data_IF_527317059836
#
_entry.id   IF_527317059836
#
_cell.length_a   1.000
_cell.length_b   1.000
_cell.length_c   1.000
_cell.angle_alpha   90.00
_cell.angle_beta   90.00
_cell.angle_gamma   90.00
#
_symmetry.space_group_name_H-M   'P 1'
#
loop_
_entity.id
_entity.type
_entity.pdbx_description
1 polymer ?
#
# COMPACT_ATOMS: atom_id res chain seq x y z
N UNK A 1 11.79 -14.40 -16.02
CA UNK A 1 11.02 -13.86 -14.94
C UNK A 1 11.09 -14.74 -13.46
N UNK A 2 11.61 -14.58 -12.63
CA UNK A 2 11.26 -15.14 -10.88
C UNK A 2 9.94 -14.93 -10.87
N UNK A 3 9.09 -15.76 -10.10
CA UNK A 3 8.29 -15.82 -10.37
C UNK A 3 8.23 -15.67 -8.41
N UNK A 4 7.58 -15.04 -7.97
CA UNK A 4 7.60 -14.55 -6.45
C UNK A 4 6.56 -16.19 -6.25
N UNK A 5 6.75 -16.57 -4.94
CA UNK A 5 5.90 -18.17 -4.64
C UNK A 5 4.64 -17.31 -3.84
N UNK A 6 3.72 -18.11 -4.01
CA UNK A 6 2.75 -17.31 -3.59
C UNK A 6 2.83 -17.75 -2.10
N UNK A 7 1.98 -16.71 -1.29
CA UNK A 7 1.74 -17.00 0.19
C UNK A 7 0.62 -16.43 1.18
N UNK A 8 -0.01 -16.67 1.86
CA UNK A 8 -0.79 -16.06 2.66
C UNK A 8 -0.48 -15.90 3.99
N UNK A 9 -0.74 -14.74 4.28
CA UNK A 9 -0.56 -14.64 5.93
C UNK A 9 -1.08 -15.63 7.37
N UNK A 10 -0.55 -16.10 7.68
CA UNK A 10 -1.42 -16.66 8.94
C UNK A 10 -2.36 -15.99 9.88
N UNK A 11 -3.61 -15.98 10.45
CA UNK A 11 -4.74 -15.66 10.84
C UNK A 11 -3.75 -15.60 12.43
N UNK A 12 -3.38 -16.32 12.89
CA UNK A 12 -3.35 -15.87 14.02
C UNK A 12 -1.77 -14.50 14.11
N UNK A 13 -0.98 -14.93 13.17
CA UNK A 13 -0.07 -13.56 12.87
C UNK A 13 -0.56 -12.15 12.45
N UNK A 14 -1.73 -12.23 12.39
CA UNK A 14 -2.30 -11.23 11.59
C UNK A 14 -3.10 -10.73 13.08
N UNK A 15 -3.75 -11.37 13.25
CA UNK A 15 -4.34 -10.58 14.46
C UNK A 15 -3.26 -10.27 15.83
N UNK A 16 -2.50 -10.91 15.99
CA UNK A 16 -1.54 -10.22 16.62
C UNK A 16 -0.61 -8.97 16.51
N UNK A 17 -0.75 -8.98 15.21
CA UNK A 17 0.14 -7.74 14.54
C UNK A 17 -0.95 -6.54 15.00
N UNK A 18 -1.89 -6.82 14.60
CA UNK A 18 -2.61 -5.69 14.80
C UNK A 18 -3.20 -5.45 16.45
N UNK A 19 -3.13 -6.71 17.07
CA UNK A 19 -3.11 -6.02 18.60
C UNK A 19 -2.54 -5.63 18.93
N UNK A 20 -0.77 -6.08 18.78
CA UNK A 20 0.49 -5.19 19.08
C UNK A 20 0.11 -3.79 18.05
N UNK A 21 -0.53 -2.95 17.24
CA UNK A 21 -0.22 -2.28 16.86
C UNK A 21 -1.55 -0.95 17.65
N UNK A 22 -2.91 -2.27 18.13
CA UNK A 22 -3.61 -1.09 18.74
C UNK A 22 -2.96 -0.86 20.66
N UNK A 23 -2.02 -2.25 21.35
CA UNK A 23 -0.87 -1.84 22.39
C UNK A 23 -0.18 -0.61 22.57
N UNK A 24 0.40 -0.34 21.65
CA UNK A 24 0.95 0.87 21.07
C UNK A 24 0.56 2.01 20.63
N UNK A 25 -0.82 2.18 20.52
CA UNK A 25 -1.77 3.35 20.02
C UNK A 25 -1.67 4.03 19.02
N UNK A 26 -1.21 3.11 17.80
CA UNK A 26 -1.04 3.42 16.44
C UNK A 26 -2.41 4.31 15.93
N UNK A 27 -2.37 5.00 15.20
CA UNK A 27 -3.67 5.49 14.90
C UNK A 27 -2.97 6.62 13.59
N UNK A 28 -2.24 5.96 12.84
CA UNK A 28 -1.48 6.15 11.63
C UNK A 28 -2.70 5.80 10.31
N UNK A 29 -1.95 5.27 9.63
CA UNK A 29 -2.75 4.78 8.04
C UNK A 29 -2.11 3.13 7.90
N UNK A 30 -3.23 2.55 7.63
CA UNK A 30 -3.04 0.90 7.34
C UNK A 30 -3.56 0.86 5.96
N UNK A 31 -3.22 -0.39 5.75
CA UNK A 31 -3.63 -1.01 4.48
C UNK A 31 -2.98 -2.34 4.60
N UNK A 32 -4.28 -3.60 3.79
CA UNK A 32 -3.93 -5.15 4.00
C UNK A 32 -3.21 -5.57 2.77
N UNK A 33 -2.39 -4.45 2.04
CA UNK A 33 -2.35 -4.93 0.67
C UNK A 33 -1.04 -4.68 0.49
N UNK A 34 0.23 -5.21 -0.73
CA UNK A 34 1.33 -4.59 -1.14
C UNK A 34 1.04 -4.82 -2.12
N UNK A 35 2.05 -5.98 -2.84
CA UNK A 35 2.06 -6.49 -4.24
C UNK A 35 1.65 -7.32 -4.66
N UNK A 36 -0.06 -7.32 -4.21
CA UNK A 36 -1.29 -8.39 -4.50
C UNK A 36 -2.24 -7.75 -4.74
N UNK A 37 -3.44 -8.49 -5.17
CA UNK A 37 -4.95 -7.99 -5.31
C UNK A 37 -5.19 -8.74 -4.08
N UNK A 38 -5.97 -7.55 -3.62
CA UNK A 38 -6.25 -8.09 -2.06
C UNK A 38 -7.47 -8.56 -1.94
N UNK A 39 -8.84 -8.84 -3.04
CA UNK A 39 -9.72 -9.33 -3.30
C UNK A 39 -9.62 -10.90 -3.83
N UNK A 40 -8.05 -11.30 -3.82
CA UNK A 40 -7.99 -12.81 -4.21
C UNK A 40 -8.00 -13.47 -2.85
N UNK A 41 -7.65 -13.08 -1.54
CA UNK A 41 -7.65 -13.49 -0.10
C UNK A 41 -9.49 -13.25 0.21
N UNK A 42 -10.30 -14.30 0.37
CA UNK A 42 -11.59 -14.19 0.82
C UNK A 42 -11.86 -13.74 2.50
N UNK A 43 -10.76 -13.82 2.97
CA UNK A 43 -10.67 -13.07 4.32
C UNK A 43 -10.66 -11.80 4.44
N UNK A 44 -10.38 -10.84 2.90
CA UNK A 44 -10.15 -9.48 3.23
C UNK A 44 -11.40 -8.93 3.59
N UNK A 45 -12.41 -9.10 3.95
CA UNK A 45 -13.64 -8.70 4.89
C UNK A 45 -13.44 -8.37 5.53
N UNK A 46 -13.14 -9.75 6.38
CA UNK A 46 -13.43 -10.20 7.81
C UNK A 46 -11.90 -9.46 8.50
N UNK A 47 -10.55 -9.45 7.59
CA UNK A 47 -9.59 -8.64 8.32
C UNK A 47 -9.75 -7.45 8.06
N UNK A 48 -10.33 -6.18 7.54
CA UNK A 48 -10.50 -5.19 7.72
C UNK A 48 -11.77 -4.65 8.65
N UNK A 49 -12.92 -5.36 8.99
CA UNK A 49 -13.71 -5.55 10.00
C UNK A 49 -12.79 -5.32 11.30
N UNK A 50 -11.96 -6.40 11.67
CA UNK A 50 -10.87 -6.42 12.63
C UNK A 50 -9.60 -5.44 12.86
N UNK A 51 -9.59 -5.08 11.83
CA UNK A 51 -8.43 -3.87 11.69
C UNK A 51 -9.65 -2.52 12.31
N UNK A 52 -10.60 -2.47 11.43
CA UNK A 52 -11.68 -1.07 12.39
C UNK A 52 -12.17 -1.42 13.56
N UNK A 53 -12.42 -2.22 13.78
CA UNK A 53 -12.37 -2.71 15.74
C UNK A 53 -11.62 -2.26 16.73
N UNK A 54 -10.38 -2.76 16.11
CA UNK A 54 -9.47 -2.73 17.20
C UNK A 54 -8.46 -1.46 16.70
N UNK A 55 -8.57 -0.81 15.71
CA UNK A 55 -7.69 0.39 15.61
C UNK A 55 -9.12 1.53 14.56
N UNK A 56 -9.99 1.90 15.87
CA UNK A 56 -10.92 2.95 15.22
C UNK A 56 -10.64 4.17 14.52
N UNK A 57 -9.40 5.12 15.22
CA UNK A 57 -8.70 6.15 14.38
C UNK A 57 -7.83 5.95 13.21
N UNK A 58 -7.61 5.10 12.68
CA UNK A 58 -6.63 4.47 12.02
C UNK A 58 -7.19 5.09 10.64
N UNK A 59 -6.49 5.46 9.85
CA UNK A 59 -7.14 5.65 8.36
C UNK A 59 -6.41 4.24 7.74
N UNK A 60 -7.74 4.02 7.37
CA UNK A 60 -7.67 2.38 6.67
C UNK A 60 -8.10 2.85 5.29
N UNK A 61 -6.84 2.22 3.99
CA UNK A 61 -7.13 2.35 2.92
C UNK A 61 -7.05 0.92 2.28
N UNK A 62 -8.17 0.64 0.88
CA UNK A 62 -7.38 -0.75 0.31
C UNK A 62 -7.42 0.14 -1.35
N UNK A 63 -6.38 -0.70 -2.00
CA UNK A 63 -6.44 -0.58 -3.38
C UNK A 63 -6.43 -1.46 -4.20
N UNK A 64 -7.27 -2.06 -5.15
CA UNK A 64 -7.72 -2.95 -5.97
C UNK A 64 -7.37 -2.84 -7.45
N UNK A 65 -7.06 -4.20 -8.13
CA UNK A 65 -7.28 -3.45 -9.59
C UNK A 65 -8.74 -4.02 -10.32
N UNK A 66 -9.61 -3.89 -9.65
CA UNK A 66 -11.13 -3.67 -9.58
C UNK A 66 -11.56 -5.38 -10.40
N UNK A 67 -10.83 -6.02 -10.99
CA UNK A 67 -11.33 -7.56 -11.80
C UNK A 67 -12.24 -8.39 -11.21
N UNK A 68 -11.82 -8.90 -10.09
CA UNK A 68 -12.93 -9.33 -9.60
C UNK A 68 -13.84 -9.09 -8.34
N UNK A 69 -13.95 -7.64 -8.69
CA UNK A 69 -15.05 -6.57 -7.69
C UNK A 69 -16.20 -6.89 -7.83
N UNK A 70 -17.20 -7.08 -7.07
CA UNK A 70 -18.28 -6.75 -7.38
C UNK A 70 -19.33 -5.84 -6.94
N UNK A 71 -20.50 -5.34 -6.78
CA UNK A 71 -20.84 -4.40 -6.09
C UNK A 71 -21.11 -4.98 -4.55
N UNK A 72 -21.84 -6.09 -4.58
CA UNK A 72 -21.88 -6.57 -2.84
C UNK A 72 -20.37 -6.85 -2.50
N UNK A 73 -19.25 -6.87 -2.99
CA UNK A 73 -18.03 -6.71 -2.61
C UNK A 73 -17.47 -5.67 -2.21
N UNK A 74 -18.01 -4.22 -2.99
CA UNK A 74 -17.65 -3.08 -2.44
C UNK A 74 -18.59 -2.81 -0.99
N UNK A 75 -19.84 -3.19 -1.45
CA UNK A 75 -20.91 -2.70 0.30
C UNK A 75 -20.11 -3.44 1.28
N UNK A 76 -19.77 -4.71 1.35
CA UNK A 76 -18.98 -5.53 2.24
C UNK A 76 -18.26 -4.85 3.03
N UNK A 77 -17.31 -4.57 2.28
CA UNK A 77 -16.03 -3.41 2.59
C UNK A 77 -15.82 -2.29 3.28
N UNK A 78 -16.48 -1.55 2.49
CA UNK A 78 -16.89 0.22 2.47
C UNK A 78 -17.10 0.61 4.14
N UNK A 79 -17.33 -0.15 5.03
CA UNK A 79 -18.03 0.11 6.25
C UNK A 79 -16.61 -0.22 7.07
N UNK A 80 -15.75 -0.25 6.38
CA UNK A 80 -14.08 -0.79 7.54
C UNK A 80 -12.95 0.11 7.07
N UNK A 81 -13.50 0.77 5.79
CA UNK A 81 -12.12 1.47 4.94
C UNK A 81 -12.85 2.93 5.37
N UNK A 82 -11.84 4.08 4.90
CA UNK A 82 -12.20 4.86 5.09
C UNK A 82 -11.74 5.92 3.29
N UNK A 83 -11.00 4.66 2.64
CA UNK A 83 -10.67 4.80 0.91
C UNK A 83 -10.47 3.66 0.72
N UNK A 84 -11.39 3.59 -0.76
CA UNK A 84 -11.22 2.43 -1.57
C UNK A 84 -10.96 2.83 -3.31
N UNK A 85 -9.66 2.52 -3.30
CA UNK A 85 -8.83 2.60 -5.01
C UNK A 85 -9.61 1.82 -5.60
N UNK A 86 -10.09 1.63 -6.71
CA UNK A 86 -10.16 1.12 -7.71
C UNK A 86 -9.22 1.26 -9.04
N UNK A 87 -8.05 0.98 -9.20
CA UNK A 87 -7.46 1.07 -10.30
C UNK A 87 -7.55 0.13 -11.63
N UNK A 88 -7.79 0.87 -12.47
CA UNK A 88 -8.62 0.20 -13.61
C UNK A 88 -7.76 0.10 -14.77
N UNK A 89 -6.72 -1.00 -14.87
CA UNK A 89 -5.91 -1.16 -16.06
C UNK A 89 -6.15 -1.34 -17.23
N UNK A 90 -6.46 -0.13 -18.09
CA UNK A 90 -6.73 -0.41 -19.26
C UNK A 90 -5.88 -0.08 -20.69
N UNK A 91 -6.53 -0.76 -21.81
CA UNK A 91 -5.81 0.30 -23.09
C UNK A 91 -6.14 1.40 -23.58
N UNK A 92 -7.27 1.40 -23.48
CA UNK A 92 -8.52 2.44 -24.30
C UNK A 92 -8.78 3.31 -23.10
N UNK A 93 -8.16 3.38 -22.33
CA UNK A 93 -8.94 4.32 -21.11
C UNK A 93 -10.49 4.32 -20.71
N UNK A 94 -10.75 3.13 -21.04
CA UNK A 94 -12.26 2.49 -20.51
C UNK A 94 -12.38 1.66 -19.29
N UNK A 95 -13.71 2.21 -18.57
CA UNK A 95 -13.51 0.98 -17.47
C UNK A 95 -13.69 -0.76 -17.72
N UNK A 96 -13.39 -1.35 -17.55
CA UNK A 96 -13.53 -2.88 -17.05
C UNK A 96 -15.27 -2.66 -17.16
N UNK A 97 -16.21 -3.62 -17.68
CA UNK A 97 -17.57 -3.77 -17.58
C UNK A 97 -18.18 -3.80 -16.08
N UNK A 98 -17.35 -4.90 -15.27
CA UNK A 98 -17.77 -5.05 -13.76
C UNK A 98 -17.50 -4.07 -13.16
N UNK A 99 -16.23 -2.66 -13.33
CA UNK A 99 -15.95 -1.91 -12.73
C UNK A 99 -16.57 -0.35 -13.36
N UNK A 100 -17.59 -0.64 -14.32
CA UNK A 100 -18.71 0.26 -14.67
C UNK A 100 -20.11 0.25 -13.96
N UNK A 101 -20.03 -1.04 -13.83
CA UNK A 101 -21.39 -1.59 -12.91
C UNK A 101 -21.25 -1.01 -11.61
N UNK A 102 -19.84 -1.56 -10.98
CA UNK A 102 -19.77 -0.98 -9.67
C UNK A 102 -20.09 1.13 -9.37
N UNK A 103 -19.12 1.70 -10.87
CA UNK A 103 -19.59 2.88 -11.00
C UNK A 103 -20.71 3.54 -11.12
N UNK A 104 -21.56 3.06 -12.14
CA UNK A 104 -22.80 3.03 -12.41
C UNK A 104 -24.10 2.97 -11.17
N UNK A 105 -23.13 2.34 -10.37
CA UNK A 105 -24.16 1.69 -9.04
C UNK A 105 -23.67 2.67 -7.49
N UNK A 106 -22.72 3.14 -7.87
CA UNK A 106 -22.12 4.14 -7.00
C UNK A 106 -23.01 5.71 -6.90
N UNK A 107 -22.94 5.83 -8.90
CA UNK A 107 -23.46 7.16 -8.93
C UNK A 107 -24.93 7.32 -8.46
N UNK A 108 -25.59 6.45 -8.67
CA UNK A 108 -27.37 5.91 -8.45
C UNK A 108 -27.36 6.49 -6.33
N UNK A 109 -26.17 5.69 -5.91
CA UNK A 109 -26.41 5.15 -4.62
C UNK A 109 -25.32 5.89 -3.87
N UNK A 110 -25.17 7.58 -4.22
CA UNK A 110 -24.30 8.05 -3.52
C UNK A 110 -24.53 8.56 -1.84
N UNK A 111 -25.46 8.06 -0.72
CA UNK A 111 -25.69 8.09 0.46
C UNK A 111 -25.06 6.77 1.00
N UNK A 112 -25.25 5.90 -0.08
CA UNK A 112 -24.33 4.52 0.80
C UNK A 112 -22.86 4.63 0.83
N UNK A 113 -22.62 5.45 0.28
CA UNK A 113 -20.46 6.01 0.09
C UNK A 113 -20.40 7.25 0.80
N UNK A 114 -21.58 7.72 1.42
CA UNK A 114 -21.17 8.87 2.25
C UNK A 114 -19.90 9.27 3.40
N UNK A 115 -19.82 8.04 3.41
CA UNK A 115 -18.13 7.67 4.84
C UNK A 115 -17.22 7.08 4.45
N UNK A 116 -16.96 7.09 3.02
CA UNK A 116 -15.90 5.95 2.13
C UNK A 116 -15.30 7.03 0.82
N UNK A 117 -14.15 7.42 0.91
CA UNK A 117 -13.66 7.90 -0.40
C UNK A 117 -13.21 6.79 -1.51
N UNK A 118 -14.12 6.67 -2.27
CA UNK A 118 -14.09 5.86 -3.72
C UNK A 118 -13.67 6.79 -4.38
N UNK A 119 -12.24 6.16 -5.40
CA UNK A 119 -11.46 6.47 -6.19
C UNK A 119 -11.68 5.53 -7.38
N UNK A 120 -11.84 5.97 -8.45
CA UNK A 120 -11.73 5.52 -9.71
C UNK A 120 -10.38 5.70 -10.46
N UNK A 121 -9.21 4.93 -10.57
CA UNK A 121 -7.92 5.44 -11.40
C UNK A 121 -7.80 4.43 -12.58
N UNK A 122 -8.14 5.46 -13.55
CA UNK A 122 -7.74 5.13 -15.02
C UNK A 122 -6.40 4.63 -15.14
N UNK A 123 -5.84 3.96 -15.60
CA UNK A 123 -4.62 3.35 -15.91
C UNK A 123 -4.17 2.86 -17.38
N UNK A 124 -3.12 3.29 -17.77
CA UNK A 124 -2.26 2.24 -18.95
C UNK A 124 -1.88 1.13 -18.22
N UNK A 125 -2.30 0.00 -19.14
CA UNK A 125 -1.31 -1.39 -19.16
C UNK A 125 0.01 -0.88 -18.65
N UNK A 126 0.63 -0.29 -19.66
CA UNK A 126 2.00 -0.08 -20.00
C UNK A 126 2.88 0.78 -19.34
N UNK A 127 1.92 1.65 -18.68
CA UNK A 127 2.48 2.71 -18.33
C UNK A 127 3.79 2.67 -17.12
N UNK A 128 4.28 3.51 -17.35
CA UNK A 128 6.04 3.38 -16.78
C UNK A 128 5.90 4.12 -15.25
N UNK A 129 5.83 3.55 -14.59
CA UNK A 129 5.75 4.00 -12.90
C UNK A 129 7.24 3.98 -12.38
N UNK A 130 7.30 3.60 -11.31
CA UNK A 130 8.63 3.19 -11.03
C UNK A 130 9.60 2.54 -11.19
N UNK A 131 10.77 1.97 -10.75
CA UNK A 131 11.63 0.93 -11.23
C UNK A 131 11.28 0.05 -10.31
N UNK A 132 10.70 0.22 -8.98
CA UNK A 132 10.73 -0.30 -7.76
C UNK A 132 12.32 -0.95 -7.61
N UNK A 133 12.99 -0.04 -7.27
CA UNK A 133 14.64 -1.14 -6.89
C UNK A 133 15.32 -1.55 -7.96
N UNK A 134 14.78 -1.33 -9.54
CA UNK A 134 15.26 -2.13 -10.54
C UNK A 134 13.95 -3.62 -10.85
N UNK A 135 13.17 -3.70 -9.73
CA UNK A 135 12.24 -5.07 -9.88
C UNK A 135 11.20 -4.36 -11.07
N UNK A 136 11.11 -3.59 -11.53
CA UNK A 136 9.96 -3.18 -12.89
C UNK A 136 10.83 -3.82 -13.98
N UNK A 137 9.70 -4.71 -14.63
CA UNK A 137 10.48 -5.11 -15.98
C UNK A 137 9.77 -4.26 -16.95
N UNK A 138 9.01 -3.14 -17.19
CA UNK A 138 8.59 -2.41 -18.24
C UNK A 138 9.38 -1.15 -18.04
N UNK A 139 10.40 -0.80 -16.91
CA UNK A 139 11.57 0.59 -17.02
C UNK A 139 12.61 0.01 -17.03
N UNK A 140 13.32 0.68 -18.26
CA UNK A 140 14.53 0.30 -18.30
C UNK A 140 15.39 0.97 -17.22
N UNK A 141 16.19 0.64 -16.69
CA UNK A 141 16.72 0.82 -15.26
C UNK A 141 18.06 1.80 -16.15
N UNK A 142 17.70 2.70 -15.54
CA UNK A 142 18.57 4.25 -15.61
C UNK A 142 19.38 3.79 -14.53
N UNK A 143 20.45 3.34 -14.58
CA UNK A 143 21.73 3.14 -13.54
C UNK A 143 22.15 4.54 -12.77
N UNK A 144 21.72 5.61 -12.34
CA UNK A 144 21.86 6.63 -11.76
C UNK A 144 21.39 6.40 -10.47
N UNK A 145 22.74 6.72 -10.14
CA UNK A 145 22.55 6.70 -8.20
C UNK A 145 21.74 7.92 -8.16
N UNK A 146 20.57 7.47 -7.02
CA UNK A 146 20.03 8.06 -6.97
C UNK A 146 20.04 9.11 -5.20
N UNK A 147 20.55 9.86 -5.08
CA UNK A 147 21.59 10.51 -3.38
C UNK A 147 20.37 11.52 -2.76
N UNK A 148 18.57 11.30 -3.09
CA UNK A 148 17.83 12.40 -2.32
C UNK A 148 17.72 10.97 -1.23
N UNK A 149 16.98 11.43 0.33
CA UNK A 149 16.95 10.63 1.29
C UNK A 149 15.62 10.06 1.01
N UNK A 150 15.52 8.61 1.71
CA UNK A 150 14.24 8.10 1.34
C UNK A 150 13.24 8.21 2.50
N UNK A 151 12.37 8.52 2.73
CA UNK A 151 11.20 8.69 4.35
C UNK A 151 11.04 7.60 4.56
N UNK A 152 10.73 6.10 3.44
CA UNK A 152 10.05 4.93 3.88
C UNK A 152 10.42 4.22 5.11
N UNK A 153 11.90 4.58 5.22
CA UNK A 153 12.09 3.20 6.08
C UNK A 153 11.84 4.36 7.81
N UNK A 154 11.33 5.38 7.50
CA UNK A 154 10.99 6.14 9.09
C UNK A 154 9.93 5.99 8.96
N UNK A 155 8.85 6.44 7.77
CA UNK A 155 7.63 6.23 7.84
C UNK A 155 6.46 4.78 7.55
N UNK A 156 7.06 4.06 7.43
CA UNK A 156 6.20 2.81 7.38
C UNK A 156 6.94 1.48 7.27
N UNK A 157 6.09 0.84 7.72
CA UNK A 157 6.25 -0.84 7.87
C UNK A 157 5.57 -1.37 6.75
N UNK A 158 6.68 -2.58 6.65
CA UNK A 158 6.42 -3.46 4.72
C UNK A 158 6.75 -5.04 5.94
N UNK A 159 5.45 -5.66 5.95
CA UNK A 159 5.18 -6.64 5.96
C UNK A 159 4.73 -7.97 5.03
N UNK A 160 5.88 -8.91 5.28
CA UNK A 160 5.02 -10.02 3.77
C UNK A 160 4.05 -10.97 4.32
N UNK A 161 3.75 -11.74 3.45
CA UNK A 161 2.87 -12.61 4.02
C UNK A 161 3.20 -13.76 5.05
N UNK A 162 4.99 -13.85 5.17
CA UNK A 162 5.55 -14.94 6.19
C UNK A 162 5.72 -14.30 7.16
N UNK A 163 5.41 -12.74 7.57
CA UNK A 163 6.22 -12.37 8.94
C UNK A 163 7.21 -11.62 8.75
N UNK A 164 7.73 -11.96 7.78
CA UNK A 164 9.09 -10.93 7.81
C UNK A 164 9.07 -9.40 7.54
N UNK A 165 9.61 -8.59 8.20
CA UNK A 165 9.52 -7.19 7.78
C UNK A 165 10.54 -7.16 6.78
N UNK A 166 10.48 -6.26 5.88
CA UNK A 166 11.16 -5.82 4.24
C UNK A 166 11.35 -4.60 4.48
N UNK A 167 12.43 -3.84 3.85
CA UNK A 167 12.76 -1.89 3.54
C UNK A 167 11.34 -1.92 3.20
N UNK A 168 10.78 -1.94 1.99
CA UNK A 168 9.64 -1.16 1.60
C UNK A 168 8.61 -1.75 0.94
N UNK A 169 7.56 -1.33 0.03
CA UNK A 169 6.68 -1.92 -1.25
C UNK A 169 7.80 -2.13 -2.29
N UNK A 170 8.52 -1.16 -2.53
CA UNK A 170 9.63 -1.88 -3.75
C UNK A 170 10.00 -3.11 -3.78
N UNK A 171 10.04 -3.92 -2.56
CA UNK A 171 10.52 -5.47 -2.45
C UNK A 171 9.88 -6.03 -3.23
N UNK A 172 9.02 -6.20 -4.27
CA UNK A 172 8.63 -7.17 -4.84
C UNK A 172 8.77 -8.42 -4.68
N UNK A 173 10.10 -8.72 -4.51
CA UNK A 173 10.63 -10.19 -4.52
C UNK A 173 10.95 -10.81 -3.41
N UNK A 174 10.20 -9.91 -2.29
CA UNK A 174 10.91 -10.05 -0.62
C UNK A 174 11.90 -11.00 -0.39
N UNK A 175 12.90 -9.86 -1.06
CA UNK A 175 14.20 -10.55 -0.44
C UNK A 175 15.31 -9.76 0.43
N UNK A 176 14.35 -8.99 1.25
CA UNK A 176 14.89 -8.38 2.26
C UNK A 176 14.23 -9.02 3.74
N UNK A 177 15.45 -8.85 4.47
CA UNK A 177 14.92 -9.46 5.90
C UNK A 177 15.31 -7.90 7.04
N UNK A 178 14.62 -7.19 7.63
CA UNK A 178 14.94 -6.56 8.64
C UNK A 178 14.67 -7.27 10.44
N UNK A 179 13.65 -8.07 10.20
CA UNK A 179 12.78 -8.65 11.44
C UNK A 179 11.97 -9.64 10.80
N UNK A 180 11.69 -10.45 11.84
CA UNK A 180 10.55 -11.25 11.53
C UNK A 180 9.24 -11.34 12.67
N UNK A 181 8.85 -11.23 12.20
CA UNK A 181 7.30 -11.25 13.73
C UNK A 181 7.06 -12.15 14.25
N UNK A 182 7.42 -13.43 13.76
CA UNK A 182 6.62 -14.60 14.38
C UNK A 182 7.79 -14.94 15.53
N UNK A 183 8.52 -14.44 16.10
CA UNK A 183 9.91 -14.20 17.02
C UNK A 183 10.07 -13.24 17.73
N UNK A 184 9.52 -11.95 17.26
CA UNK A 184 9.80 -10.58 17.69
C UNK A 184 8.88 -9.23 17.74
N UNK A 185 8.53 -9.24 18.61
CA UNK A 185 6.99 -8.42 18.62
C UNK A 185 7.15 -7.07 18.02
N UNK A 186 6.46 -6.55 17.33
CA UNK A 186 6.25 -5.55 16.38
C UNK A 186 7.26 -4.63 16.37
N UNK A 187 7.28 -3.68 17.82
CA UNK A 187 7.61 -2.47 18.21
C UNK A 187 9.18 -2.76 18.30
N UNK A 188 9.53 -4.07 19.25
CA UNK A 188 10.99 -4.45 18.53
C UNK A 188 11.62 -4.46 17.79
N UNK A 189 10.77 -4.78 16.70
CA UNK A 189 11.12 -5.62 15.12
C UNK A 189 11.41 -4.50 14.69
N UNK A 190 10.46 -2.93 14.48
CA UNK A 190 11.18 -1.68 14.00
C UNK A 190 11.89 -0.83 14.78
N UNK A 191 12.30 -1.03 15.89
CA UNK A 191 13.78 -0.45 16.52
C UNK A 191 14.87 -1.14 16.26
N UNK A 192 14.70 -3.00 15.30
CA UNK A 192 15.76 -3.44 15.44
C UNK A 192 17.26 -3.00 15.26
N UNK A 193 18.26 -3.59 15.11
CA UNK A 193 19.71 -3.08 14.76
C UNK A 193 19.62 -2.99 13.30
N UNK A 194 18.88 -3.82 12.25
CA UNK A 194 18.51 -4.04 10.82
C UNK A 194 17.84 -2.43 10.34
N UNK A 195 17.19 -2.20 11.02
CA UNK A 195 16.26 -0.54 11.02
C UNK A 195 17.17 0.18 11.06
N UNK A 196 17.71 0.43 11.74
CA UNK A 196 18.49 1.72 12.67
C UNK A 196 19.67 1.67 11.53
N UNK A 197 19.82 0.36 11.13
CA UNK A 197 21.54 0.65 10.04
C UNK A 197 20.95 0.99 8.81
N UNK A 198 19.90 0.53 8.34
CA UNK A 198 19.28 1.01 7.05
C UNK A 198 18.68 2.58 7.33
N UNK A 199 18.03 2.59 7.90
CA UNK A 199 17.92 4.31 8.66
C UNK A 199 19.05 5.21 8.39
N UNK A 200 20.33 4.66 9.35
CA UNK A 200 21.17 5.35 9.10
C UNK A 200 21.96 5.67 7.57
N UNK A 201 21.74 4.09 6.74
CA UNK A 201 22.19 4.64 5.42
C UNK A 201 21.39 5.59 4.49
N UNK A 202 20.03 5.64 4.54
CA UNK A 202 19.62 6.16 3.86
C UNK A 202 19.12 7.88 3.96
N UNK A 203 19.57 8.03 5.58
CA UNK A 203 19.57 9.07 5.90
C UNK A 203 20.47 10.79 4.93
N UNK A 204 21.01 10.39 4.77
CA UNK A 204 21.96 10.88 3.46
C UNK A 204 21.69 11.12 2.23
N UNK A 205 21.78 10.10 1.94
CA UNK A 205 21.76 9.51 0.74
C UNK A 205 21.06 7.72 0.42
N UNK A 206 19.99 7.50 -0.29
CA UNK A 206 20.11 6.38 -0.68
C UNK A 206 20.83 5.48 -1.41
N UNK A 207 21.88 5.88 -2.14
CA UNK A 207 22.66 5.47 -2.91
C UNK A 207 23.79 4.81 -2.16
N UNK A 208 24.14 5.19 -0.41
CA UNK A 208 24.78 4.52 -0.09
C UNK A 208 24.09 2.61 0.45
N UNK A 209 22.60 2.71 0.09
CA UNK A 209 22.41 1.37 0.57
C UNK A 209 22.42 0.88 -0.60
N UNK A 210 22.66 -0.12 -0.87
CA UNK A 210 22.79 -1.39 -2.24
C UNK A 210 21.32 -1.81 -2.25
N UNK A 211 20.13 -1.84 -2.27
CA UNK A 211 19.14 -2.07 -2.60
C UNK A 211 18.14 -0.92 -3.26
N UNK A 212 18.73 0.20 -1.86
CA UNK A 212 18.17 1.31 -2.60
C UNK A 212 18.69 2.18 -3.73
N UNK A 213 19.87 1.68 -4.14
CA UNK A 213 20.99 2.50 -4.79
C UNK A 213 20.20 3.34 -6.22
N UNK A 214 19.50 2.71 -6.89
CA UNK A 214 19.19 2.52 -8.24
C UNK A 214 17.54 3.34 -7.97
N UNK A 215 16.76 2.77 -6.52
CA UNK A 215 15.40 3.49 -6.88
C UNK A 215 15.53 4.44 -6.82
N UNK A 216 14.04 4.77 -8.13
CA UNK A 216 13.84 5.77 -8.24
C UNK A 216 12.15 6.13 -7.90
N UNK A 217 11.76 5.69 -6.68
CA UNK A 217 10.53 5.71 -6.31
C UNK A 217 11.54 7.23 -5.22
N UNK A 218 10.76 7.80 -5.86
CA UNK A 218 10.57 9.60 -5.13
C UNK A 218 9.41 9.83 -4.20
N UNK A 219 9.24 9.67 -3.42
CA UNK A 219 7.82 10.11 -2.53
C UNK A 219 8.01 11.67 -3.27
N UNK A 220 7.34 12.18 -4.24
CA UNK A 220 7.17 13.43 -4.73
C UNK A 220 6.23 14.28 -3.83
N UNK A 221 6.54 14.67 -2.74
CA UNK A 221 6.36 15.68 -1.87
C UNK A 221 5.88 15.13 0.04
N UNK A 222 6.83 14.22 -0.22
CA UNK A 222 7.33 14.24 1.24
C UNK A 222 8.89 14.81 1.06
N UNK A 223 8.68 16.73 1.76
CA UNK A 223 9.63 16.81 2.64
C UNK A 223 9.55 16.65 4.29
N UNK A 224 10.12 16.74 5.26
CA UNK A 224 9.54 16.67 6.68
C UNK A 224 8.87 17.60 7.20
N UNK A 225 8.41 19.05 6.53
CA UNK A 225 7.94 19.92 6.88
C UNK A 225 6.55 20.20 6.55
N UNK A 226 6.35 18.86 5.50
CA UNK A 226 4.60 18.90 4.73
C UNK A 226 4.25 17.32 5.27
N UNK A 227 4.28 16.90 6.44
CA UNK A 227 4.08 15.56 6.35
C UNK A 227 2.29 15.14 6.87
N UNK A 228 1.57 16.28 7.23
CA UNK A 228 0.46 16.57 7.40
C UNK A 228 -0.56 16.53 6.06
N UNK A 229 -0.08 17.75 5.78
CA UNK A 229 -1.36 17.79 4.23
C UNK A 229 -0.80 16.74 2.73
N UNK A 230 0.40 16.42 2.86
CA UNK A 230 1.03 15.57 1.71
C UNK A 230 0.04 14.23 1.82
N UNK A 231 0.28 13.55 3.05
CA UNK A 231 -0.69 12.09 2.93
C UNK A 231 -1.99 12.59 2.06
N UNK A 232 -2.74 13.74 2.47
CA UNK A 232 -4.28 13.95 1.63
C UNK A 232 -3.85 14.26 0.02
N UNK A 233 -2.58 14.50 -0.17
CA UNK A 233 -2.89 15.11 -1.51
C UNK A 233 -1.48 14.04 -2.29
N UNK A 234 -0.85 13.25 -1.43
CA UNK A 234 -0.43 11.72 -2.13
C UNK A 234 -1.42 11.17 -3.40
N UNK A 235 -2.53 11.34 -3.07
CA UNK A 235 -3.85 10.84 -3.79
C UNK A 235 -4.20 11.28 -5.21
N UNK A 236 -3.34 12.82 -5.04
CA UNK A 236 -3.69 13.63 -6.39
C UNK A 236 -3.17 13.96 -7.70
N UNK A 237 -1.58 13.14 -7.11
CA UNK A 237 -0.19 13.48 -7.89
C UNK A 237 0.23 12.21 -9.42
N UNK A 238 -0.78 11.14 -9.02
CA UNK A 238 -0.29 9.86 -9.74
C UNK A 238 -1.77 9.49 -10.74
N UNK A 239 -1.85 10.18 -11.98
CA UNK A 239 -2.54 9.97 -12.97
C UNK A 239 -4.08 10.63 -12.62
N UNK A 240 -5.06 11.02 -14.03
CA UNK A 240 -6.19 11.31 -13.28
C UNK A 240 -7.00 10.86 -12.53
N UNK A 241 -7.31 11.25 -11.06
CA UNK A 241 -7.72 10.60 -10.39
C UNK A 241 -9.30 11.63 -10.25
N UNK A 242 -10.33 10.96 -10.43
CA UNK A 242 -12.20 11.38 -10.09
C UNK A 242 -11.91 10.77 -8.78
N UNK A 243 -12.37 11.58 -8.09
CA UNK A 243 -13.29 11.30 -6.74
C UNK A 243 -14.67 11.72 -6.88
N UNK A 244 -15.46 10.73 -6.98
CA UNK A 244 -16.95 10.70 -7.13
C UNK A 244 -17.73 11.37 -6.24
N UNK A 245 -16.88 11.87 -4.77
CA UNK A 245 -17.61 12.74 -3.92
C UNK A 245 -17.04 13.22 -2.95
N UNK A 246 -16.41 14.02 -3.56
CA UNK A 246 -15.53 15.31 -2.88
C UNK A 246 -16.49 16.25 -2.59
N UNK A 247 -17.31 16.23 -1.28
CA UNK A 247 -17.42 17.99 -0.83
C UNK A 247 -16.52 19.08 -0.97
#
# INVERSE_FOLDING_TARGET
>A
AEKRPYKRMDEKLFYSIIDQLRDWGYKGHLTLYGNNEPFLDTRIVEFHKYCREQLPDCFIFLSTNGLTLTVDKVKEIIPYVNQLIINNYCRDMKLHDNVKVIYDYAMAHQDEFANVELLFQMRYMDAVLTNRAGSAPNKQNTRKVIKETCLMPYTDMFIFPDGRMGICCCDNFETSTLADLNVTPLKEAWNSKPYRELRQAVRNSRGDYGFCKYCDFIDAGLRMDVVDDTLRNKAANHGARQSLFRK
#
